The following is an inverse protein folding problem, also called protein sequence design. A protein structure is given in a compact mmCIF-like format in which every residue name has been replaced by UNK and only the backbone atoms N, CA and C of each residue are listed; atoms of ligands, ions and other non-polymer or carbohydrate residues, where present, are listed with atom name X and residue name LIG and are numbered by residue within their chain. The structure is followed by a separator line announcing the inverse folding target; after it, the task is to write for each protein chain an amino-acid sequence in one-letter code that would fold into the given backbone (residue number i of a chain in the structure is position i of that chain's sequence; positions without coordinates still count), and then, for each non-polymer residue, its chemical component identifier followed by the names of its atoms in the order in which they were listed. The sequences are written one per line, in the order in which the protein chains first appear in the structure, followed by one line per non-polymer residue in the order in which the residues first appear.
data_IF_859254964267
#
_entry.id   IF_859254964267
#
_cell.length_a   1.000
_cell.length_b   1.000
_cell.length_c   1.000
_cell.angle_alpha   90.00
_cell.angle_beta   90.00
_cell.angle_gamma   90.00
#
_symmetry.space_group_name_H-M   'P 1'
#
loop_
_entity.id
_entity.type
_entity.pdbx_description
1 polymer ?
#
# COMPACT_ATOMS: atom_id res chain seq x y z
N UNK A 1 -15.54 -66.69 -14.31
CA UNK A 1 -15.00 -66.29 -16.03
C UNK A 1 -13.91 -65.14 -15.63
N UNK A 2 -12.98 -64.74 -16.03
CA UNK A 2 -12.01 -63.91 -16.23
C UNK A 2 -12.30 -63.13 -17.14
N UNK A 3 -12.71 -61.30 -17.36
CA UNK A 3 -12.45 -60.66 -18.16
C UNK A 3 -10.74 -60.63 -18.77
N UNK A 4 -10.87 -59.87 -19.76
CA UNK A 4 -9.52 -60.39 -20.36
C UNK A 4 -8.40 -58.30 -20.23
N UNK A 5 -7.76 -58.65 -20.33
CA UNK A 5 -6.55 -57.67 -20.52
C UNK A 5 -6.26 -57.57 -21.70
N UNK A 6 -6.46 -55.97 -22.36
CA UNK A 6 -5.88 -55.16 -23.32
C UNK A 6 -4.54 -54.43 -23.00
N UNK A 7 -3.56 -54.82 -23.51
CA UNK A 7 -2.44 -54.15 -23.55
C UNK A 7 -2.51 -53.27 -24.78
N UNK A 8 -2.23 -52.03 -24.38
CA UNK A 8 -1.75 -51.27 -26.17
C UNK A 8 -0.58 -50.43 -25.19
N UNK A 9 1.02 -51.05 -26.49
CA UNK A 9 2.07 -50.48 -26.37
C UNK A 9 1.60 -49.49 -27.25
N UNK A 10 2.46 -48.13 -27.03
CA UNK A 10 2.87 -47.32 -27.95
C UNK A 10 3.45 -46.07 -28.03
N UNK A 11 5.00 -46.16 -28.12
CA UNK A 11 6.08 -44.86 -28.32
C UNK A 11 5.96 -43.57 -27.39
N UNK A 12 7.45 -43.99 -26.41
CA UNK A 12 8.24 -42.85 -26.49
C UNK A 12 8.79 -42.41 -27.54
N UNK A 13 9.02 -41.15 -28.04
CA UNK A 13 9.75 -40.76 -28.73
C UNK A 13 9.26 -39.18 -29.20
N UNK A 14 10.00 -38.13 -28.95
CA UNK A 14 10.31 -36.92 -30.05
C UNK A 14 9.29 -35.60 -28.94
N UNK A 15 9.45 -34.93 -27.99
CA UNK A 15 9.33 -33.82 -27.65
C UNK A 15 10.88 -33.24 -26.87
N UNK A 16 11.77 -33.35 -27.46
CA UNK A 16 13.29 -32.45 -26.90
C UNK A 16 13.43 -31.60 -28.22
N UNK A 17 12.86 -29.94 -27.50
CA UNK A 17 13.48 -29.08 -28.60
C UNK A 17 12.82 -27.81 -27.64
N UNK A 18 13.54 -26.53 -27.28
CA UNK A 18 12.86 -25.57 -27.41
C UNK A 18 12.97 -24.89 -25.98
N UNK A 19 13.90 -25.10 -25.38
CA UNK A 19 14.17 -23.75 -24.53
C UNK A 19 15.65 -22.88 -25.03
N UNK A 20 14.70 -21.70 -25.51
CA UNK A 20 15.37 -20.48 -25.72
C UNK A 20 15.65 -20.15 -24.69
N UNK A 21 17.05 -20.18 -23.88
CA UNK A 21 17.75 -18.94 -23.59
C UNK A 21 17.06 -17.98 -23.89
N UNK A 22 16.48 -16.51 -23.52
CA UNK A 22 16.92 -15.44 -23.93
C UNK A 22 17.47 -14.32 -23.14
N UNK A 23 18.93 -13.83 -23.70
CA UNK A 23 19.41 -13.21 -22.25
C UNK A 23 18.66 -11.67 -21.95
N UNK A 24 18.96 -11.38 -21.04
CA UNK A 24 18.58 -10.05 -20.53
C UNK A 24 18.89 -9.32 -20.97
N UNK A 25 18.16 -9.03 -21.94
CA UNK A 25 19.14 -7.16 -22.44
C UNK A 25 19.03 -6.61 -21.43
N UNK A 26 20.48 -5.87 -20.59
CA UNK A 26 20.22 -4.90 -19.89
C UNK A 26 19.91 -3.56 -20.36
N UNK A 27 18.73 -2.99 -19.84
CA UNK A 27 18.67 -1.64 -20.60
C UNK A 27 19.70 -1.10 -20.50
N UNK A 28 20.05 0.19 -21.14
CA UNK A 28 21.43 0.95 -20.49
C UNK A 28 20.66 1.79 -19.65
N UNK A 29 21.27 2.20 -18.56
CA UNK A 29 20.84 3.21 -17.45
C UNK A 29 20.97 4.11 -18.27
N UNK A 30 19.24 4.87 -18.45
CA UNK A 30 18.88 6.49 -18.61
C UNK A 30 19.68 7.22 -17.70
N UNK A 31 20.78 7.55 -17.68
CA UNK A 31 20.78 8.60 -16.77
C UNK A 31 20.23 9.81 -16.54
N UNK A 32 18.86 9.50 -15.97
CA UNK A 32 18.28 10.96 -15.66
C UNK A 32 19.29 11.58 -14.90
N UNK A 33 20.56 13.16 -15.71
CA UNK A 33 20.24 14.06 -15.22
C UNK A 33 19.30 14.73 -14.62
N UNK A 34 19.34 14.95 -13.84
CA UNK A 34 18.62 16.30 -12.90
C UNK A 34 20.09 17.19 -13.43
N UNK A 35 19.09 18.07 -14.56
CA UNK A 35 19.69 19.78 -14.34
C UNK A 35 19.68 20.28 -12.96
N UNK A 36 20.89 20.10 -12.36
CA UNK A 36 21.27 20.86 -10.97
C UNK A 36 22.17 22.19 -12.15
N UNK A 37 21.24 23.18 -12.94
CA UNK A 37 21.54 24.59 -12.99
C UNK A 37 21.72 25.24 -12.07
N UNK A 38 23.36 25.56 -11.71
CA UNK A 38 24.15 26.94 -11.28
C UNK A 38 23.52 26.94 -9.93
N UNK A 39 24.53 26.70 -8.69
CA UNK A 39 25.08 26.96 -7.65
C UNK A 39 26.20 26.83 -7.65
N UNK A 40 27.13 28.25 -7.50
CA UNK A 40 28.31 28.70 -7.37
C UNK A 40 28.74 28.60 -6.25
N UNK A 41 28.86 27.40 -5.42
CA UNK A 41 29.68 27.27 -4.28
C UNK A 41 31.31 26.64 -4.59
N UNK A 42 31.71 26.71 -3.21
CA UNK A 42 33.22 26.16 -3.77
C UNK A 42 33.19 24.42 -4.66
N UNK A 43 34.29 24.89 -6.03
CA UNK A 43 34.33 23.65 -6.38
C UNK A 43 34.88 22.49 -5.79
N UNK A 44 33.88 21.16 -5.41
CA UNK A 44 34.25 19.79 -4.71
C UNK A 44 34.49 19.58 -6.06
N UNK A 45 35.77 18.67 -6.45
CA UNK A 45 35.46 18.10 -7.57
C UNK A 45 34.53 16.64 -7.55
N UNK A 46 34.16 16.88 -8.84
CA UNK A 46 33.44 15.60 -9.24
C UNK A 46 33.91 14.35 -9.80
N UNK A 47 35.31 14.32 -9.43
CA UNK A 47 36.32 12.94 -8.84
C UNK A 47 35.96 12.52 -7.66
N UNK A 48 35.75 13.30 -6.65
CA UNK A 48 35.69 12.97 -5.46
C UNK A 48 34.38 12.20 -4.66
N UNK A 49 33.35 12.64 -5.15
CA UNK A 49 31.95 12.59 -5.14
C UNK A 49 31.91 10.89 -5.52
N UNK A 50 31.87 10.86 -6.74
CA UNK A 50 32.02 9.55 -7.81
C UNK A 50 32.79 8.45 -6.71
N UNK A 51 34.00 8.16 -5.93
CA UNK A 51 34.54 7.74 -5.40
C UNK A 51 33.75 6.89 -4.13
N UNK A 52 33.04 8.14 -3.67
CA UNK A 52 32.36 7.96 -2.27
C UNK A 52 30.97 6.88 -2.69
N UNK A 53 30.35 6.73 -3.91
CA UNK A 53 29.48 5.93 -4.04
C UNK A 53 29.76 4.81 -4.52
N UNK A 54 31.09 4.56 -4.56
CA UNK A 54 31.36 3.39 -4.92
C UNK A 54 31.63 2.63 -3.93
N UNK A 55 31.23 2.42 -2.94
CA UNK A 55 31.71 1.36 -1.44
C UNK A 55 30.24 1.52 -0.59
N UNK A 56 29.38 1.88 -1.16
CA UNK A 56 28.07 1.75 -0.07
C UNK A 56 27.52 0.87 -0.18
N UNK A 57 27.32 -0.47 0.31
CA UNK A 57 26.01 -1.65 0.04
C UNK A 57 25.20 -1.03 -0.66
N UNK A 58 24.83 -1.98 -1.51
CA UNK A 58 23.21 -1.48 -2.20
C UNK A 58 22.51 -2.27 -0.90
N UNK A 59 21.56 -1.62 -0.71
CA UNK A 59 20.58 -1.98 0.60
C UNK A 59 19.02 -1.92 -0.34
N UNK A 60 18.29 -3.43 -0.44
CA UNK A 60 17.45 -2.89 -0.59
C UNK A 60 15.81 -3.03 0.70
N UNK A 61 14.92 -2.61 0.18
CA UNK A 61 13.78 -2.34 0.62
C UNK A 61 12.43 -2.58 -0.13
N UNK A 62 11.05 -2.93 1.40
CA UNK A 62 9.96 -3.03 0.85
C UNK A 62 9.08 -1.79 0.86
N UNK A 63 8.91 -1.03 -0.12
CA UNK A 63 8.26 -0.18 0.44
C UNK A 63 6.48 -0.66 -0.28
N UNK A 64 5.59 -0.78 0.90
CA UNK A 64 4.21 -1.24 0.98
C UNK A 64 2.92 -0.24 1.31
N UNK A 65 2.01 0.32 0.41
CA UNK A 65 0.86 1.39 0.84
C UNK A 65 -0.19 0.27 0.51
N UNK A 66 -0.89 1.07 1.41
CA UNK A 66 -2.41 0.83 1.14
C UNK A 66 -3.13 1.83 -0.19
N UNK A 67 -4.42 1.37 -0.65
CA UNK A 67 -4.62 1.95 -1.85
C UNK A 67 -5.59 3.40 -1.52
N UNK A 68 -6.83 2.58 -0.69
CA UNK A 68 -7.85 3.67 -0.71
C UNK A 68 -7.18 4.70 0.71
N UNK A 69 -7.61 6.09 0.43
CA UNK A 69 -7.28 7.04 0.99
C UNK A 69 -6.15 7.66 1.44
N UNK A 70 -4.48 6.77 1.21
CA UNK A 70 -3.91 6.51 1.13
C UNK A 70 -3.44 6.74 -0.48
N UNK A 71 -3.39 6.31 -1.36
CA UNK A 71 -2.93 6.49 -2.69
C UNK A 71 -3.83 6.92 -3.43
N UNK A 72 -5.04 7.49 -3.06
CA UNK A 72 -6.19 7.85 -3.53
C UNK A 72 -6.75 9.07 -2.68
N UNK A 73 -7.81 10.21 -2.92
CA UNK A 73 -8.47 10.90 -2.61
C UNK A 73 -9.85 10.22 -1.87
N UNK A 74 -10.40 9.10 -2.30
CA UNK A 74 -11.95 8.57 -2.47
C UNK A 74 -11.34 7.31 -1.81
N UNK A 75 -12.67 6.55 -1.14
CA UNK A 75 -12.79 5.33 -0.65
C UNK A 75 -13.84 4.29 -1.97
N UNK A 76 -13.20 3.20 -2.11
CA UNK A 76 -13.75 2.40 -2.89
C UNK A 76 -15.51 1.85 -2.94
N UNK A 77 -15.52 1.96 -1.55
CA UNK A 77 -16.65 1.47 -1.41
C UNK A 77 -18.21 2.21 -1.75
N UNK A 78 -17.66 3.56 -1.56
CA UNK A 78 -18.66 4.72 -1.79
C UNK A 78 -18.55 5.48 -3.51
N UNK A 79 -17.27 5.20 -3.77
CA UNK A 79 -17.63 5.16 -5.56
C UNK A 79 -17.76 3.97 -6.53
N UNK A 80 -17.79 3.07 -5.93
CA UNK A 80 -18.72 1.35 -6.09
C UNK A 80 -20.60 2.11 -6.16
N UNK A 81 -20.86 2.28 -5.19
CA UNK A 81 -21.79 2.21 -4.29
C UNK A 81 -22.59 4.02 -5.24
N UNK A 82 -22.36 4.61 -5.35
CA UNK A 82 -22.40 5.97 -6.21
C UNK A 82 -22.40 5.03 -7.72
N UNK A 83 -21.81 4.36 -8.31
CA UNK A 83 -21.66 3.63 -9.70
C UNK A 83 -23.06 2.64 -10.20
N UNK A 84 -23.26 1.83 -9.14
CA UNK A 84 -24.40 1.19 -9.00
C UNK A 84 -25.59 1.65 -8.51
N UNK A 85 -25.96 2.99 -7.75
CA UNK A 85 -27.17 3.13 -8.11
C UNK A 85 -27.35 3.02 -6.18
N UNK A 86 -26.44 2.87 -5.12
CA UNK A 86 -26.77 2.77 -3.55
C UNK A 86 -26.68 3.96 -3.16
N UNK A 87 -26.93 4.25 -2.42
CA UNK A 87 -26.99 5.84 -1.56
C UNK A 87 -25.97 5.35 -1.13
N UNK A 88 -24.74 6.13 -0.76
CA UNK A 88 -23.74 6.17 0.14
C UNK A 88 -23.86 5.98 1.55
N UNK A 89 -24.92 6.82 1.93
CA UNK A 89 -25.62 6.91 3.16
C UNK A 89 -25.47 5.14 3.89
N UNK A 90 -26.32 4.50 2.56
CA UNK A 90 -26.53 3.32 3.06
C UNK A 90 -25.43 1.92 3.03
N UNK A 91 -24.51 2.50 2.32
CA UNK A 91 -23.31 1.58 2.51
C UNK A 91 -22.43 1.67 3.68
N UNK A 92 -22.20 3.60 4.07
CA UNK A 92 -21.91 3.76 5.42
C UNK A 92 -22.46 3.05 6.77
N UNK A 93 -24.03 3.13 6.54
CA UNK A 93 -24.91 2.70 7.55
C UNK A 93 -24.54 1.02 7.62
N UNK A 94 -24.35 0.36 6.66
CA UNK A 94 -23.85 -1.10 6.83
C UNK A 94 -22.78 -1.66 7.29
N UNK A 95 -21.86 -0.43 6.76
CA UNK A 95 -20.16 -0.85 6.56
C UNK A 95 -20.10 -0.64 8.76
N UNK A 96 -20.71 0.73 8.91
CA UNK A 96 -20.24 1.11 10.32
C UNK A 96 -21.62 -0.11 11.15
N UNK A 97 -22.45 -0.57 10.83
CA UNK A 97 -22.89 -1.24 11.55
C UNK A 97 -21.95 -2.88 11.98
N UNK A 98 -21.71 -3.57 10.64
CA UNK A 98 -21.06 -4.30 10.95
C UNK A 98 -19.59 -4.31 11.75
N UNK A 99 -18.94 -3.00 11.69
CA UNK A 99 -18.13 -2.56 12.59
C UNK A 99 -18.23 -2.56 13.80
N UNK A 100 -19.12 -2.14 14.48
CA UNK A 100 -19.70 -1.86 15.77
C UNK A 100 -19.64 -3.67 16.09
N UNK A 101 -20.12 -4.26 16.05
CA UNK A 101 -20.60 -6.18 16.31
C UNK A 101 -19.39 -6.72 16.04
N UNK A 102 -17.96 -5.98 15.58
CA UNK A 102 -17.01 -6.92 14.79
C UNK A 102 -17.58 -8.28 14.05
N UNK A 103 -18.66 -7.96 13.08
CA UNK A 103 -18.82 -9.16 12.24
C UNK A 103 -17.62 -9.39 11.49
N UNK A 104 -16.80 -8.47 10.95
CA UNK A 104 -15.41 -8.94 9.52
C UNK A 104 -14.53 -8.05 10.33
N UNK A 105 -13.38 -8.65 9.46
CA UNK A 105 -12.47 -7.47 9.99
C UNK A 105 -12.44 -6.22 9.47
N UNK A 106 -11.74 -5.25 10.37
CA UNK A 106 -11.61 -3.76 9.64
C UNK A 106 -11.47 -3.88 8.34
N UNK A 107 -11.71 -3.19 7.38
CA UNK A 107 -11.86 -3.03 5.54
C UNK A 107 -12.24 -4.01 5.22
N UNK A 108 -12.66 -5.63 5.59
CA UNK A 108 -13.16 -6.36 5.03
C UNK A 108 -14.94 -5.81 4.50
N UNK A 109 -15.34 -4.81 5.05
CA UNK A 109 -16.96 -4.96 4.99
C UNK A 109 -17.72 -4.79 3.90
N UNK A 110 -16.79 -4.12 3.33
CA UNK A 110 -17.09 -4.18 1.68
C UNK A 110 -17.10 -5.40 0.78
N UNK A 111 -16.23 -6.10 0.82
CA UNK A 111 -15.98 -7.74 0.57
C UNK A 111 -17.06 -8.19 1.20
N UNK A 112 -17.57 -8.46 2.25
CA UNK A 112 -18.60 -9.02 2.82
C UNK A 112 -20.05 -8.49 2.04
N UNK A 113 -20.34 -7.35 2.03
CA UNK A 113 -21.81 -6.61 0.99
C UNK A 113 -20.97 -7.02 0.49
N UNK A 114 -20.37 -7.17 -0.70
CA UNK A 114 -20.10 -7.71 -2.26
C UNK A 114 -21.07 -9.17 -2.47
N UNK A 115 -20.34 -9.99 -1.32
CA UNK A 115 -20.55 -11.23 -1.21
C UNK A 115 -22.12 -11.48 -0.66
N UNK A 116 -22.45 -11.25 0.22
CA UNK A 116 -23.69 -11.24 1.10
C UNK A 116 -24.99 -10.69 1.10
N UNK A 117 -24.64 -9.36 1.19
CA UNK A 117 -25.65 -8.42 0.68
C UNK A 117 -26.75 -8.34 -0.30
N UNK A 118 -27.88 -8.37 -0.27
CA UNK A 118 -28.62 -8.80 -1.74
C UNK A 118 -28.54 -7.79 -2.71
N UNK A 119 -28.40 -5.88 -2.54
CA UNK A 119 -28.35 -5.67 -3.52
C UNK A 119 -27.20 -5.35 -3.43
N UNK A 120 -26.03 -4.98 -3.00
CA UNK A 120 -24.72 -5.16 -3.73
C UNK A 120 -24.81 -6.15 -4.80
N UNK A 121 -25.15 -7.64 -4.26
CA UNK A 121 -24.88 -8.74 -4.85
C UNK A 121 -25.83 -8.79 -6.47
N UNK A 122 -27.13 -8.39 -6.17
CA UNK A 122 -27.61 -8.06 -7.06
C UNK A 122 -27.33 -7.24 -8.40
N UNK A 123 -26.71 -5.56 -8.08
CA UNK A 123 -26.09 -5.08 -8.86
C UNK A 123 -24.64 -4.83 -9.55
N UNK A 124 -23.78 -5.98 -8.11
CA UNK A 124 -22.24 -5.83 -8.73
C UNK A 124 -22.23 -6.63 -9.87
N UNK A 125 -21.12 -6.10 -10.33
CA UNK A 125 -20.55 -7.38 -11.48
C UNK A 125 -19.35 -6.81 -11.80
N UNK A 126 -18.46 -7.95 -12.25
CA UNK A 126 -17.01 -7.78 -12.22
C UNK A 126 -16.77 -6.50 -12.92
N UNK A 127 -17.28 -6.07 -14.33
CA UNK A 127 -17.00 -5.28 -15.03
C UNK A 127 -16.81 -3.54 -13.83
N UNK A 128 -18.15 -3.75 -12.99
CA UNK A 128 -18.23 -2.43 -12.34
C UNK A 128 -17.03 -1.95 -11.42
N UNK A 129 -16.30 -3.09 -11.13
CA UNK A 129 -15.01 -2.96 -10.23
C UNK A 129 -14.05 -2.06 -10.93
N UNK A 130 -13.72 -3.24 -12.01
CA UNK A 130 -13.05 -2.19 -13.48
C UNK A 130 -13.21 -0.81 -13.66
N UNK A 131 -14.08 -0.47 -13.78
CA UNK A 131 -14.71 0.85 -14.22
C UNK A 131 -15.09 1.92 -13.08
N UNK A 132 -15.14 1.25 -11.44
CA UNK A 132 -14.86 1.98 -10.48
C UNK A 132 -13.54 2.47 -10.51
N UNK A 133 -12.21 1.89 -10.84
CA UNK A 133 -10.85 2.19 -10.73
C UNK A 133 -10.36 3.04 -11.40
N UNK A 134 -11.37 3.52 -12.80
CA UNK A 134 -10.96 4.38 -13.86
C UNK A 134 -11.50 5.69 -12.85
N UNK A 135 -12.68 5.94 -12.33
CA UNK A 135 -13.39 6.49 -11.39
C UNK A 135 -13.06 7.45 -10.67
N UNK A 136 -11.90 6.35 -9.92
CA UNK A 136 -11.27 6.82 -8.23
C UNK A 136 -10.31 7.99 -8.45
N UNK A 137 -10.38 8.51 -7.64
CA UNK A 137 -9.54 10.30 -7.71
C UNK A 137 -7.89 9.75 -6.72
N UNK A 138 -6.78 9.37 -7.53
CA UNK A 138 -5.53 9.34 -7.28
C UNK A 138 -5.19 10.82 -6.60
N UNK A 139 -4.18 10.39 -5.51
CA UNK A 139 -3.34 11.53 -5.05
C UNK A 139 -2.45 11.84 -6.48
N UNK A 140 -1.82 13.11 -6.34
CA UNK A 140 -0.71 13.33 -7.27
C UNK A 140 0.70 12.82 -6.92
N UNK A 141 1.71 12.56 -7.74
CA UNK A 141 2.64 12.02 -8.34
C UNK A 141 2.86 10.51 -7.55
N UNK A 142 2.01 9.88 -7.97
CA UNK A 142 1.98 8.43 -7.15
C UNK A 142 3.14 7.79 -8.36
N UNK A 143 3.33 7.98 -10.05
CA UNK A 143 4.49 7.60 -11.07
C UNK A 143 5.69 7.99 -10.28
N UNK A 144 5.54 9.38 -10.06
CA UNK A 144 6.98 9.94 -9.94
C UNK A 144 7.52 9.04 -8.41
N UNK A 145 6.68 9.35 -7.43
CA UNK A 145 6.68 8.65 -6.42
C UNK A 145 7.49 6.87 -6.50
N UNK A 146 6.94 5.96 -7.26
CA UNK A 146 7.30 4.91 -7.57
C UNK A 146 8.60 4.73 -8.68
N UNK A 147 9.20 5.93 -9.40
CA UNK A 147 10.41 5.87 -10.02
C UNK A 147 10.98 6.45 -9.01
N UNK A 148 11.26 7.15 -8.32
CA UNK A 148 12.31 7.49 -7.38
C UNK A 148 12.61 5.77 -6.64
N UNK A 149 11.44 5.71 -6.30
CA UNK A 149 11.54 4.37 -5.19
C UNK A 149 12.43 3.62 -6.09
N UNK A 150 11.85 3.00 -7.48
CA UNK A 150 12.65 2.02 -8.14
C UNK A 150 14.22 2.24 -8.34
N UNK A 151 14.35 3.58 -8.79
CA UNK A 151 15.54 3.98 -9.17
C UNK A 151 16.62 4.15 -7.89
N UNK A 152 15.91 4.07 -6.31
CA UNK A 152 16.86 4.24 -5.28
C UNK A 152 17.17 5.46 -5.37
N UNK A 153 17.56 5.74 -3.82
CA UNK A 153 17.91 7.14 -3.68
C UNK A 153 19.38 6.45 -2.57
N UNK A 154 20.61 7.01 -2.63
CA UNK A 154 21.84 6.81 -2.06
C UNK A 154 21.99 5.71 -1.95
N UNK A 155 21.60 4.91 -2.59
CA UNK A 155 22.05 3.30 -2.61
C UNK A 155 21.08 2.22 -1.89
N UNK A 156 19.75 3.27 -1.87
CA UNK A 156 18.80 2.34 -1.20
C UNK A 156 17.72 2.30 -2.21
N UNK A 157 16.90 0.94 -2.46
CA UNK A 157 16.30 1.01 -3.80
C UNK A 157 14.93 0.14 -2.81
N UNK A 158 13.91 0.38 -3.46
CA UNK A 158 12.37 -0.09 -2.66
C UNK A 158 11.78 -0.28 -3.49
N UNK A 159 11.18 -1.94 -3.21
CA UNK A 159 10.26 -2.65 -4.29
C UNK A 159 8.62 -1.94 -3.72
N UNK A 160 8.35 -1.40 -4.61
CA UNK A 160 6.63 -0.80 -4.77
C UNK A 160 5.89 -1.86 -4.35
N UNK A 161 4.80 -2.00 -3.50
CA UNK A 161 4.02 -2.73 -3.49
C UNK A 161 2.64 -2.03 -3.06
N UNK A 162 0.86 -2.74 -3.71
CA UNK A 162 0.07 -2.13 -2.87
C UNK A 162 -0.90 -3.36 -2.23
N UNK A 163 -1.18 -3.38 -0.87
CA UNK A 163 -1.51 -4.18 -0.03
C UNK A 163 -2.68 -3.32 0.25
N UNK A 164 -3.80 -3.88 0.00
CA UNK A 164 -5.15 -3.20 0.27
C UNK A 164 -6.70 -4.10 0.40
N UNK A 165 -7.36 -4.01 0.90
CA UNK A 165 -9.00 -4.12 1.44
C UNK A 165 -9.92 -4.08 0.17
N UNK A 166 -9.37 -2.79 -0.86
CA UNK A 166 -9.80 -3.06 -1.76
C UNK A 166 -10.24 -3.70 -2.89
N UNK A 167 -11.21 -4.21 -4.27
CA UNK A 167 -11.10 -5.31 -4.68
C UNK A 167 -9.85 -5.25 -5.61
N UNK A 168 -9.38 -6.07 -6.24
CA UNK A 168 -7.70 -6.13 -7.23
C UNK A 168 -7.88 -5.62 -8.19
N UNK A 169 -8.87 -5.79 -8.78
CA UNK A 169 -9.67 -5.27 -10.14
C UNK A 169 -9.80 -3.55 -10.17
N UNK A 170 -10.25 -3.05 -8.97
CA UNK A 170 -10.41 -1.41 -8.79
C UNK A 170 -8.65 -1.05 -8.94
N UNK A 171 -7.82 -1.52 -7.86
CA UNK A 171 -6.55 -1.20 -8.10
C UNK A 171 -5.70 -1.38 -8.97
N UNK A 172 -6.30 -2.35 -10.09
CA UNK A 172 -5.55 -3.04 -10.76
C UNK A 172 -5.79 -1.56 -12.11
N UNK A 173 -7.28 -1.47 -12.00
CA UNK A 173 -7.81 -0.47 -12.97
C UNK A 173 -6.78 1.12 -12.98
N UNK A 174 -7.17 1.62 -11.67
CA UNK A 174 -7.24 2.59 -11.04
C UNK A 174 -5.17 2.73 -11.26
N UNK A 175 -4.46 1.88 -11.08
CA UNK A 175 -2.77 2.24 -10.89
C UNK A 175 -1.97 1.64 -12.51
N UNK A 176 -3.45 1.05 -13.84
CA UNK A 176 -2.81 0.55 -14.96
C UNK A 176 -1.93 1.68 -15.84
N UNK A 177 -0.18 1.32 -15.28
CA UNK A 177 0.77 1.43 -16.31
C UNK A 177 1.78 2.57 -15.48
N UNK A 178 1.21 2.33 -14.15
CA UNK A 178 2.00 3.33 -12.97
C UNK A 178 2.55 1.49 -11.69
N UNK A 179 1.97 0.87 -11.82
CA UNK A 179 1.94 -0.34 -10.68
C UNK A 179 1.93 -1.80 -11.24
N UNK A 180 3.07 -2.43 -11.37
CA UNK A 180 3.19 -3.55 -11.96
C UNK A 180 1.68 -4.54 -11.03
N UNK A 181 1.18 -5.52 -12.52
CA UNK A 181 0.32 -6.40 -11.45
C UNK A 181 -0.12 -6.96 -10.44
N UNK A 182 1.49 -7.85 -10.56
CA UNK A 182 2.00 -8.77 -9.71
C UNK A 182 2.61 -7.76 -8.71
N UNK A 183 2.67 -7.05 -8.28
CA UNK A 183 3.14 -5.63 -7.12
C UNK A 183 1.55 -5.73 -6.52
N UNK A 184 0.49 -6.07 -6.82
CA UNK A 184 -0.87 -5.45 -6.13
C UNK A 184 -1.58 -6.70 -5.63
N UNK A 185 -1.98 -7.18 -4.33
CA UNK A 185 -2.54 -7.52 -3.38
C UNK A 185 -3.37 -6.41 -2.96
N UNK A 186 -5.06 -6.97 -3.49
CA UNK A 186 -5.76 -6.39 -3.02
C UNK A 186 -6.62 -7.59 -2.60
N UNK A 187 -8.19 -7.30 -2.23
CA UNK A 187 -8.91 -8.54 -2.16
C UNK A 187 -9.48 -9.29 -3.25
N UNK A 188 -9.96 -10.51 -3.38
CA UNK A 188 -9.71 -11.46 -4.37
C UNK A 188 -10.97 -12.17 -4.78
N UNK A 189 -11.57 -12.45 -5.71
CA UNK A 189 -12.98 -12.90 -5.73
C UNK A 189 -13.00 -13.41 -7.09
N UNK A 190 -13.72 -14.58 -6.55
CA UNK A 190 -14.15 -15.66 -7.98
C UNK A 190 -15.10 -15.09 -8.77
N UNK A 191 -15.46 -15.33 -10.09
CA UNK A 191 -16.69 -14.87 -10.30
C UNK A 191 -17.39 -15.79 -10.96
N UNK A 192 -18.69 -15.86 -11.08
CA UNK A 192 -19.56 -16.52 -12.08
C UNK A 192 -19.62 -16.22 -13.39
N UNK A 193 -19.90 -17.28 -14.73
CA UNK A 193 -19.81 -16.64 -16.11
C UNK A 193 -20.37 -15.44 -16.11
N UNK A 194 -21.29 -15.03 -15.52
CA UNK A 194 -22.93 -14.04 -15.45
C UNK A 194 -21.28 -12.95 -14.95
N UNK A 195 -20.49 -12.43 -14.62
CA UNK A 195 -20.10 -11.58 -13.66
C UNK A 195 -19.79 -11.31 -12.24
N UNK A 196 -21.13 -12.31 -11.71
CA UNK A 196 -21.31 -11.83 -10.52
C UNK A 196 -20.52 -12.56 -9.48
N UNK A 197 -20.15 -11.94 -8.13
CA UNK A 197 -18.97 -12.33 -7.08
C UNK A 197 -19.57 -14.38 -6.62
N UNK A 198 -18.68 -15.15 -7.03
CA UNK A 198 -19.37 -16.31 -6.53
C UNK A 198 -18.72 -16.27 -5.02
N UNK A 199 -17.44 -15.87 -4.97
CA UNK A 199 -17.08 -16.38 -3.30
C UNK A 199 -15.57 -15.26 -2.97
N UNK A 200 -15.06 -15.08 -1.78
CA UNK A 200 -14.14 -14.33 -1.82
C UNK A 200 -12.84 -15.56 -1.48
N UNK A 201 -11.71 -15.26 -2.95
CA UNK A 201 -10.42 -15.95 -2.77
C UNK A 201 -9.67 -15.49 -1.73
N UNK A 202 -9.17 -14.45 -1.47
CA UNK A 202 -8.44 -13.89 -0.32
C UNK A 202 -8.83 -12.31 0.16
N UNK A 203 -9.07 -12.11 1.34
CA UNK A 203 -9.51 -11.02 1.51
C UNK A 203 -7.89 -10.10 2.51
N UNK A 204 -7.84 -9.13 1.71
CA UNK A 204 -6.40 -8.45 2.23
C UNK A 204 -7.10 -7.39 2.84
N UNK A 205 -7.26 -7.62 4.06
CA UNK A 205 -7.95 -6.53 5.37
C UNK A 205 -7.25 -7.11 6.47
N UNK A 206 -6.82 -6.16 7.59
CA UNK A 206 -6.37 -6.24 8.50
C UNK A 206 -5.31 -7.41 8.78
N UNK A 207 -5.38 -8.23 9.36
CA UNK A 207 -4.30 -9.46 8.73
C UNK A 207 -4.16 -10.25 8.06
N UNK A 208 -4.99 -9.95 6.96
CA UNK A 208 -4.61 -10.66 5.58
C UNK A 208 -3.71 -9.94 5.13
N UNK A 209 -3.44 -8.14 5.58
CA UNK A 209 -2.48 -7.38 5.44
C UNK A 209 -0.80 -8.00 5.38
N UNK A 210 -1.09 -8.37 6.89
CA UNK A 210 -0.35 -9.30 7.67
C UNK A 210 0.74 -10.25 6.87
N UNK A 211 -0.62 -10.68 7.01
CA UNK A 211 0.00 -12.39 5.80
C UNK A 211 0.02 -11.95 4.46
N UNK A 212 0.27 -11.40 3.67
CA UNK A 212 0.73 -10.64 2.70
C UNK A 212 1.72 -10.18 2.64
N UNK A 213 2.03 -9.32 3.54
CA UNK A 213 3.58 -9.03 4.01
C UNK A 213 4.25 -9.83 4.28
N UNK A 214 4.15 -10.90 5.25
CA UNK A 214 5.12 -11.97 5.38
C UNK A 214 5.42 -13.02 4.61
N UNK A 215 4.34 -12.97 3.27
CA UNK A 215 4.96 -13.26 2.43
C UNK A 215 5.66 -12.88 1.45
N UNK A 216 5.61 -12.08 1.43
CA UNK A 216 6.62 -10.68 0.47
C UNK A 216 8.02 -10.51 1.35
N UNK A 217 8.08 -11.28 2.26
CA UNK A 217 9.59 -10.87 3.05
C UNK A 217 9.69 -11.77 3.07
N UNK A 218 9.25 -13.20 3.69
CA UNK A 218 9.62 -14.68 2.88
C UNK A 218 10.50 -14.93 1.64
N UNK A 219 9.35 -14.37 0.30
CA UNK A 219 9.89 -14.45 -0.74
C UNK A 219 11.22 -13.70 -0.95
N UNK A 220 11.34 -12.92 -1.01
CA UNK A 220 12.75 -11.83 -0.86
C UNK A 220 13.69 -12.16 -0.05
N UNK A 221 13.32 -13.22 1.38
CA UNK A 221 14.24 -13.21 1.91
C UNK A 221 15.03 -12.26 2.90
N UNK A 222 14.14 -11.20 3.72
CA UNK A 222 14.33 -9.66 3.92
C UNK A 222 13.47 -9.83 5.25
N UNK A 223 14.25 -9.19 5.72
CA UNK A 223 13.32 -8.74 7.49
C UNK A 223 12.60 -7.45 7.40
N UNK A 224 11.67 -7.10 8.86
CA UNK A 224 10.56 -6.61 8.63
C UNK A 224 11.34 -4.68 8.95
N UNK A 225 12.44 -5.06 9.44
CA UNK A 225 13.48 -4.00 9.37
C UNK A 225 14.24 -3.05 7.83
N UNK A 226 13.34 -3.83 6.89
CA UNK A 226 13.42 -3.42 5.52
C UNK A 226 12.31 -3.43 4.76
N UNK A 227 11.16 -2.59 6.30
CA UNK A 227 9.81 -2.42 5.39
C UNK A 227 9.20 -1.19 5.83
N UNK A 228 9.07 -0.06 4.69
CA UNK A 228 8.48 1.35 4.86
C UNK A 228 7.11 0.84 4.53
N UNK A 229 6.32 1.20 5.32
CA UNK A 229 4.38 0.87 5.62
C UNK A 229 3.75 2.06 5.95
N UNK A 230 2.99 2.79 4.05
CA UNK A 230 1.95 3.79 4.18
C UNK A 230 0.69 2.99 4.78
N UNK A 231 -0.47 3.93 5.49
CA UNK A 231 -1.66 3.34 5.32
C UNK A 231 -2.45 4.81 6.51
N UNK A 232 -3.68 4.84 5.94
CA UNK A 232 -5.04 5.64 6.47
C UNK A 232 -5.93 5.20 7.47
N UNK A 233 -5.74 3.93 7.62
CA UNK A 233 -7.16 3.13 8.47
C UNK A 233 -6.82 2.20 9.13
N UNK A 234 -8.03 1.89 10.08
CA UNK A 234 -8.07 1.05 11.20
C UNK A 234 -7.79 -0.36 10.22
N UNK A 235 -7.42 -0.81 9.05
CA UNK A 235 -7.31 -1.99 8.57
C UNK A 235 -5.82 -1.97 8.38
N UNK A 236 -4.68 -0.95 8.78
CA UNK A 236 -3.34 -0.80 8.27
C UNK A 236 -3.00 -1.38 9.90
N UNK A 237 -3.81 -1.17 11.18
CA UNK A 237 -3.17 -1.44 12.57
C UNK A 237 -1.92 -2.61 12.87
N UNK A 238 -2.84 -3.17 12.24
CA UNK A 238 -1.98 -4.78 12.67
C UNK A 238 -0.72 -5.19 11.93
N UNK A 239 -0.98 -4.25 10.58
CA UNK A 239 0.95 -4.77 9.71
C UNK A 239 1.92 -3.48 11.13
N UNK A 240 1.24 -2.04 10.86
CA UNK A 240 2.16 -0.96 11.51
C UNK A 240 2.74 -1.42 12.83
N UNK A 241 1.51 -2.47 13.65
CA UNK A 241 2.20 -2.99 14.87
C UNK A 241 3.43 -3.90 14.71
N UNK A 242 3.04 -4.72 13.67
CA UNK A 242 3.97 -5.89 13.38
C UNK A 242 5.39 -5.04 13.28
N UNK A 243 5.40 -4.28 12.30
CA UNK A 243 6.52 -3.39 11.61
C UNK A 243 7.05 -2.66 12.97
N UNK A 244 6.01 -1.80 13.59
CA UNK A 244 6.64 -0.69 14.96
C UNK A 244 7.69 -2.20 15.52
N UNK A 245 7.09 -3.12 16.09
CA UNK A 245 7.61 -4.09 17.08
C UNK A 245 9.32 -4.67 16.58
N UNK A 246 9.27 -3.94 15.16
CA UNK A 246 10.78 -5.05 14.59
C UNK A 246 11.47 -3.72 13.85
N UNK A 247 11.87 -2.95 14.11
CA UNK A 247 12.31 -1.73 13.33
C UNK A 247 11.61 -1.05 11.71
N UNK A 248 10.90 -1.34 11.59
CA UNK A 248 10.55 -1.41 9.76
C UNK A 248 9.85 0.29 10.32
N UNK A 249 9.34 0.96 9.27
CA UNK A 249 9.74 2.23 9.18
C UNK A 249 7.96 2.19 8.81
N UNK A 250 6.80 3.04 9.53
CA UNK A 250 5.52 3.16 9.33
C UNK A 250 5.04 4.46 9.49
N UNK A 251 4.43 5.01 8.42
CA UNK A 251 3.97 5.63 7.89
C UNK A 251 2.66 5.83 7.93
N UNK A 252 1.89 6.90 8.73
CA UNK A 252 0.29 7.34 8.37
C UNK A 252 0.09 8.14 7.53
N UNK A 253 -0.84 8.75 6.62
CA UNK A 253 -1.13 9.93 5.85
C UNK A 253 -2.42 9.84 6.47
N UNK A 254 -3.15 9.98 7.43
CA UNK A 254 -4.57 10.55 7.72
C UNK A 254 -4.07 11.27 9.27
N UNK A 255 -4.96 12.41 9.43
CA UNK A 255 -4.99 12.97 10.63
C UNK A 255 -6.04 11.76 11.54
N UNK A 256 -6.39 10.52 11.39
CA UNK A 256 -7.02 10.12 12.30
C UNK A 256 -6.12 9.23 13.40
N UNK A 257 -6.62 9.94 14.98
CA UNK A 257 -6.18 9.67 15.88
C UNK A 257 -5.68 7.79 16.33
N UNK A 258 -6.57 6.92 15.83
CA UNK A 258 -6.30 5.33 15.90
C UNK A 258 -4.91 5.46 14.79
N UNK A 259 -4.43 5.84 13.67
CA UNK A 259 -3.14 5.30 13.08
C UNK A 259 -2.03 5.89 13.23
N UNK A 260 -2.58 7.46 13.64
CA UNK A 260 -1.30 8.54 14.03
C UNK A 260 -0.67 8.40 15.13
N UNK A 261 -1.15 7.73 15.97
CA UNK A 261 -0.81 7.27 17.32
C UNK A 261 -0.20 6.11 17.30
N UNK A 262 -0.28 5.23 16.15
CA UNK A 262 0.25 3.98 16.23
C UNK A 262 1.54 4.30 15.11
N UNK A 263 1.44 4.77 13.65
CA UNK A 263 2.47 4.75 13.23
C UNK A 263 3.85 5.76 13.76
N UNK A 264 4.96 5.57 13.36
CA UNK A 264 6.27 6.15 13.60
C UNK A 264 6.42 7.57 13.18
N UNK A 265 5.52 7.76 12.06
CA UNK A 265 5.67 9.34 10.73
C UNK A 265 4.24 9.25 10.60
N UNK A 266 3.90 10.47 10.52
CA UNK A 266 2.25 11.13 10.18
C UNK A 266 2.90 12.10 8.65
N UNK A 267 2.22 12.21 7.67
CA UNK A 267 2.36 12.88 6.84
C UNK A 267 0.94 13.13 6.34
N UNK A 268 0.54 14.46 6.15
CA UNK A 268 -0.74 14.83 6.02
C UNK A 268 0.12 15.78 4.24
N UNK A 269 -0.46 15.52 3.09
CA UNK A 269 -0.87 15.27 1.72
C UNK A 269 -1.46 15.01 0.77
N UNK A 270 -1.42 16.00 -0.50
CA UNK A 270 -2.69 15.86 -1.53
C UNK A 270 -1.53 14.97 -2.67
N UNK A 271 -0.23 15.06 -2.40
CA UNK A 271 0.85 14.71 -3.11
C UNK A 271 1.22 13.35 -2.49
N UNK A 272 1.63 11.92 -2.66
CA UNK A 272 1.74 10.68 -2.72
C UNK A 272 3.59 10.95 -2.73
N UNK A 273 4.29 11.79 -3.27
CA UNK A 273 5.65 12.24 -2.99
C UNK A 273 5.81 12.32 -1.75
N UNK A 274 5.22 12.92 -0.59
CA UNK A 274 5.31 13.49 0.61
C UNK A 274 6.20 12.30 1.16
N UNK A 275 5.58 11.18 1.06
CA UNK A 275 6.23 9.97 2.13
C UNK A 275 7.28 9.78 1.82
N UNK A 276 8.22 10.40 0.90
CA UNK A 276 9.46 10.31 0.54
C UNK A 276 10.07 11.16 2.20
N UNK A 277 9.67 12.42 2.50
CA UNK A 277 10.25 12.85 3.69
C UNK A 277 10.73 12.57 4.55
N UNK A 278 10.10 11.25 5.44
CA UNK A 278 10.75 10.30 6.22
C UNK A 278 11.76 9.21 5.78
N UNK A 279 11.35 8.78 4.47
CA UNK A 279 12.42 7.76 3.98
C UNK A 279 13.34 8.44 4.25
N UNK A 280 13.38 9.76 3.26
CA UNK A 280 14.80 10.16 3.04
C UNK A 280 16.04 10.67 4.69
N UNK A 281 14.39 10.97 5.56
CA UNK A 281 15.54 11.33 6.72
C UNK A 281 15.57 9.90 7.54
N UNK A 282 15.11 8.86 7.14
CA UNK A 282 15.46 7.86 8.43
C UNK A 282 15.98 6.66 8.25
N UNK A 283 16.03 6.41 6.49
CA UNK A 283 16.03 5.66 6.02
C UNK A 283 17.56 5.89 4.73
N UNK A 284 17.91 6.73 4.63
CA UNK A 284 18.86 7.46 3.77
C UNK A 284 20.03 8.68 4.48
N UNK A 285 19.48 9.02 5.51
CA UNK A 285 20.21 9.54 6.39
C UNK A 285 19.86 11.29 5.92
N UNK A 286 19.54 12.06 5.21
CA UNK A 286 19.44 13.31 4.59
C UNK A 286 19.07 14.51 6.06
N UNK A 287 20.05 15.31 6.28
CA UNK A 287 19.65 16.45 6.47
C UNK A 287 17.80 17.13 6.53
N UNK A 288 17.21 17.71 7.60
CA UNK A 288 15.86 18.42 6.97
C UNK A 288 16.08 19.34 5.59
N UNK A 289 17.35 20.36 6.05
CA UNK A 289 17.61 21.44 5.06
C UNK A 289 18.01 20.91 3.44
N UNK A 290 18.11 19.16 3.31
CA UNK A 290 18.12 19.11 1.80
C UNK A 290 17.24 18.09 1.36
N UNK A 291 15.87 17.58 2.39
CA UNK A 291 14.79 17.14 2.20
C UNK A 291 14.06 18.69 2.02
N UNK A 292 14.16 19.61 2.65
CA UNK A 292 13.25 20.63 2.30
C UNK A 292 13.80 20.99 0.88
N UNK A 293 15.12 21.94 0.03
CA UNK A 293 15.32 21.79 -0.91
C UNK A 293 15.04 20.57 -2.04
N UNK A 294 15.07 19.60 -1.93
CA UNK A 294 14.99 18.34 -2.82
C UNK A 294 13.03 18.71 -3.09
N UNK A 295 12.17 19.02 -1.98
CA UNK A 295 10.79 19.16 -2.38
C UNK A 295 10.45 20.26 -3.01
N UNK A 296 10.91 21.66 -2.75
CA UNK A 296 11.16 22.54 -2.87
C UNK A 296 11.71 22.58 -4.52
N UNK A 297 12.60 21.87 -4.70
CA UNK A 297 13.19 21.43 -6.71
C UNK A 297 11.60 20.83 -6.97
N UNK A 298 10.87 19.97 -6.51
CA UNK A 298 9.60 19.50 -7.34
C UNK A 298 8.62 20.53 -6.93
N UNK A 299 8.58 21.29 -6.71
CA UNK A 299 7.56 22.42 -6.44
C UNK A 299 6.38 22.26 -5.50
N UNK A 300 7.07 21.59 -4.24
CA UNK A 300 6.35 21.32 -3.05
C UNK A 300 6.87 22.48 -2.16
N UNK A 301 5.92 22.58 -0.92
CA UNK A 301 6.46 23.42 -0.02
C UNK A 301 6.52 22.16 1.32
N UNK A 302 7.44 21.78 2.39
CA UNK A 302 7.15 21.72 4.07
C UNK A 302 6.76 22.70 4.75
N UNK A 303 5.05 22.49 4.97
CA UNK A 303 4.72 24.04 5.74
C UNK A 303 4.96 23.48 7.58
N UNK A 304 4.70 22.58 7.73
CA UNK A 304 5.08 22.05 8.81
C UNK A 304 6.08 20.96 8.77
N UNK A 305 6.89 20.86 10.05
CA UNK A 305 7.80 19.95 10.44
C UNK A 305 7.84 19.88 11.91
N UNK A 306 7.06 19.32 12.76
CA UNK A 306 6.67 19.28 14.14
C UNK A 306 7.28 17.42 14.63
N UNK A 307 8.12 16.68 15.16
CA UNK A 307 8.26 15.86 16.12
C UNK A 307 6.91 15.63 17.04
N UNK A 308 5.83 15.37 16.64
CA UNK A 308 5.01 14.93 17.88
C UNK A 308 5.26 13.88 18.65
N UNK A 309 5.64 14.21 19.49
CA UNK A 309 5.40 13.17 20.76
C UNK A 309 4.47 12.38 21.12
N UNK A 310 4.04 11.36 20.49
CA UNK A 310 2.74 10.43 21.05
C UNK A 310 2.23 10.04 22.22
N UNK A 311 2.77 10.34 23.03
CA UNK A 311 2.38 10.29 24.60
C UNK A 311 1.41 11.20 24.89
N UNK A 312 -0.08 10.98 24.70
CA UNK A 312 -1.16 11.20 24.74
C UNK A 312 -1.24 11.08 26.60
N UNK A 313 -0.98 11.30 27.20
CA UNK A 313 -1.45 11.21 28.61
C UNK A 313 -2.57 11.88 28.81
N UNK A 314 -3.67 11.25 28.94
CA UNK A 314 -5.41 11.92 29.54
C UNK A 314 -5.18 11.46 30.91
N UNK A 315 -5.08 12.89 31.35
CA UNK A 315 -5.39 12.36 33.24
C UNK A 315 -6.75 12.96 33.34
N UNK A 316 -7.40 12.18 33.95
CA UNK A 316 -8.68 12.87 34.65
C UNK A 316 -8.45 13.38 36.11
N UNK A 317 -9.31 14.21 36.56
CA UNK A 317 -9.91 14.81 38.14
C UNK A 317 -9.75 13.26 38.57
N UNK A 318 -9.81 12.67 39.65
CA UNK A 318 -9.94 12.03 40.65
C UNK A 318 -11.68 12.61 40.76
N UNK A 319 -12.88 11.63 40.40
CA UNK A 319 -13.72 11.67 40.87
C UNK A 319 -14.42 11.23 42.35
N UNK A 320 -14.53 12.28 42.89
CA UNK A 320 -14.80 11.53 44.66
C UNK A 320 -16.22 11.45 44.94
N UNK A 321 -16.54 10.39 45.20
CA UNK A 321 -17.76 9.80 45.35
C UNK A 321 -18.72 10.26 45.82
N UNK A 322 -18.12 11.55 46.29
CA UNK A 322 -20.15 12.71 46.42
C UNK A 322 -20.66 12.94 45.38
N UNK A 323 -19.49 13.62 44.28
CA UNK A 323 -20.38 13.61 43.01
C UNK A 323 -21.22 12.88 41.70
N UNK A 324 -20.69 11.54 42.36
CA UNK A 324 -21.05 10.25 41.77
C UNK A 324 -23.12 9.97 42.17
N UNK A 325 -23.50 10.66 43.43
CA UNK A 325 -24.65 10.18 44.14
C UNK A 325 -25.22 11.55 43.56
N UNK A 326 -24.84 12.90 43.15
CA UNK A 326 -25.86 13.88 42.77
C UNK A 326 -26.29 13.80 41.78
N UNK A 327 -26.10 13.02 40.58
CA UNK A 327 -26.37 12.65 38.76
C UNK A 327 -27.08 11.75 38.50
N UNK A 328 -27.70 11.07 39.52
CA UNK A 328 -29.06 10.33 39.38
C UNK A 328 -30.43 11.09 39.34
N UNK A 329 -30.86 10.67 38.38
CA UNK A 329 -32.74 11.42 38.33
C UNK A 329 -33.40 10.34 39.04
#
# INVERSE_FOLDING_TARGET
MKPGRTSYSGRADEFSKGCSNHPFTMIPAIHFIIKIDSFHGPSISVRESNRHMADKPLKRYIFASDFDQTLTFNDTGYVLSELVGIPTEEFERKAKGMAKINLVQQGAELAYLLLHDPEFKAKVRKQHLYEVGKRIRLKGDIQLLYQILANGVDGHFFDFYVLSAAPVEVIHSALEGIVPPDHIYGTEFRYKPSGEIDTIVRATAGYGKVAVLNQLLAEQVMGPDHVVYCGDGSSDIHVMLQLNARDGLTIAVSESPHVSQIARRTILSTSALAVLAPILEEIAGWERAQIRSFFEANGMLIQEWERVRTDWLKVRPAVTEAEETASLP
#
